data_IF_953797659444
#
_entry.id   IF_953797659444
#
_cell.length_a   1.000
_cell.length_b   1.000
_cell.length_c   1.000
_cell.angle_alpha   90.00
_cell.angle_beta   90.00
_cell.angle_gamma   90.00
#
_symmetry.space_group_name_H-M   'P 1'
#
loop_
_entity.id
_entity.type
_entity.pdbx_description
1 polymer ?
#
# COMPACT_ATOMS: atom_id res chain seq x y z
N UNK A 1 -2.83 -32.27 43.40
CA UNK A 1 -4.11 -33.40 43.74
C UNK A 1 -5.45 -32.56 44.66
N UNK A 2 -6.52 -32.86 44.22
CA UNK A 2 -7.01 -32.73 42.89
C UNK A 2 -7.83 -31.86 43.61
N UNK A 3 -9.14 -31.54 41.80
CA UNK A 3 -9.84 -30.31 41.93
C UNK A 3 -11.30 -30.70 43.03
N UNK A 4 -12.20 -29.35 43.57
CA UNK A 4 -13.28 -29.43 43.06
C UNK A 4 -14.09 -28.32 43.84
N UNK A 5 -14.68 -27.63 43.13
CA UNK A 5 -15.74 -26.33 43.21
C UNK A 5 -15.79 -25.54 44.37
N UNK A 6 -16.22 -24.25 44.14
CA UNK A 6 -16.90 -23.21 44.89
C UNK A 6 -16.80 -22.25 44.06
N UNK A 7 -18.21 -21.92 43.38
CA UNK A 7 -19.34 -21.35 42.96
C UNK A 7 -19.38 -19.73 43.69
N UNK A 8 -19.21 -18.76 43.11
CA UNK A 8 -19.29 -17.53 43.17
C UNK A 8 -19.22 -16.54 42.20
N UNK A 9 -20.11 -16.23 41.24
CA UNK A 9 -20.42 -15.33 39.79
C UNK A 9 -20.88 -14.22 40.87
N UNK A 10 -19.79 -13.06 40.66
CA UNK A 10 -20.52 -11.40 40.97
C UNK A 10 -21.10 -11.23 39.63
N UNK A 11 -21.74 -11.17 39.26
CA UNK A 11 -22.99 -10.33 38.07
C UNK A 11 -22.79 -9.05 38.49
N UNK A 12 -21.88 -8.28 37.70
CA UNK A 12 -21.66 -6.76 37.88
C UNK A 12 -22.74 -7.18 36.14
N UNK A 13 -23.92 -5.84 35.77
CA UNK A 13 -24.49 -5.34 34.93
C UNK A 13 -24.24 -4.68 34.95
N UNK A 14 -23.31 -3.60 33.79
CA UNK A 14 -23.17 -2.72 33.34
C UNK A 14 -24.02 -2.56 32.48
N UNK A 15 -25.11 -1.92 32.32
CA UNK A 15 -25.86 -1.80 31.26
C UNK A 15 -25.40 -0.53 30.48
N UNK A 16 -24.54 -0.55 29.68
CA UNK A 16 -24.32 0.74 28.88
C UNK A 16 -25.63 0.81 27.88
N UNK A 17 -26.47 1.05 27.87
CA UNK A 17 -27.69 1.55 27.04
C UNK A 17 -26.93 2.59 25.90
N UNK A 18 -26.59 1.75 24.43
CA UNK A 18 -25.99 2.67 23.72
C UNK A 18 -27.31 3.46 23.07
N UNK A 19 -27.39 4.63 23.49
CA UNK A 19 -28.52 5.52 22.61
C UNK A 19 -28.38 6.03 21.73
N UNK A 20 -29.45 4.97 20.75
CA UNK A 20 -29.57 5.39 19.68
C UNK A 20 -30.02 6.78 19.18
N UNK A 21 -29.61 7.87 18.82
CA UNK A 21 -30.08 8.96 18.36
C UNK A 21 -30.29 8.61 16.78
N UNK A 22 -31.75 8.57 16.78
CA UNK A 22 -32.61 8.75 15.80
C UNK A 22 -32.66 10.23 15.11
N UNK A 23 -32.23 11.04 14.71
CA UNK A 23 -32.31 12.24 13.71
C UNK A 23 -33.87 11.68 12.80
N UNK A 24 -34.53 12.62 13.60
CA UNK A 24 -35.76 12.22 12.91
C UNK A 24 -35.71 13.87 11.93
N UNK A 25 -35.76 13.59 10.88
CA UNK A 25 -35.66 14.84 9.48
C UNK A 25 -37.21 14.77 9.45
N UNK A 26 -38.27 16.06 9.94
CA UNK A 26 -39.70 15.98 9.62
C UNK A 26 -39.85 15.78 8.08
N UNK A 27 -40.63 15.04 7.62
CA UNK A 27 -41.15 15.26 6.52
C UNK A 27 -42.01 16.51 5.53
N UNK A 28 -41.19 16.68 4.62
CA UNK A 28 -42.27 17.59 3.17
C UNK A 28 -41.89 17.53 1.91
N UNK A 29 -42.88 16.32 1.37
CA UNK A 29 -43.19 15.43 0.35
C UNK A 29 -44.05 16.70 -0.90
N UNK A 30 -43.89 16.57 -2.23
CA UNK A 30 -43.10 15.84 -2.83
C UNK A 30 -42.56 16.59 -4.56
N UNK A 31 -41.75 15.62 -5.05
CA UNK A 31 -41.34 16.22 -6.42
C UNK A 31 -40.09 17.27 -6.37
N UNK A 32 -38.94 16.46 -6.12
CA UNK A 32 -37.68 16.85 -6.84
C UNK A 32 -37.20 15.54 -7.87
N UNK A 33 -37.00 15.82 -8.72
CA UNK A 33 -36.40 15.43 -9.78
C UNK A 33 -35.02 15.13 -9.32
N UNK A 34 -34.47 13.29 -9.41
CA UNK A 34 -33.78 13.38 -8.81
C UNK A 34 -32.80 13.52 -9.93
N UNK A 35 -31.90 14.93 -9.02
CA UNK A 35 -30.26 15.21 -9.90
C UNK A 35 -29.40 13.93 -9.73
N UNK A 36 -29.18 13.26 -11.05
CA UNK A 36 -28.44 12.05 -11.21
C UNK A 36 -27.19 12.30 -9.78
N UNK A 37 -26.96 11.35 -8.61
CA UNK A 37 -25.70 11.11 -7.83
C UNK A 37 -24.42 11.27 -9.21
N UNK A 38 -23.85 12.38 -8.93
CA UNK A 38 -22.73 12.03 -9.20
C UNK A 38 -21.90 11.02 -9.19
N UNK A 39 -21.98 10.20 -10.07
CA UNK A 39 -21.33 9.32 -10.33
C UNK A 39 -19.95 9.69 -10.61
N UNK A 40 -18.67 10.06 -9.32
CA UNK A 40 -17.78 9.79 -9.63
C UNK A 40 -16.88 8.85 -10.35
N UNK A 41 -17.37 8.87 -11.35
CA UNK A 41 -16.71 7.27 -12.43
C UNK A 41 -15.10 7.53 -12.01
N UNK A 42 -14.71 7.04 -11.25
CA UNK A 42 -13.12 6.82 -11.03
C UNK A 42 -12.36 6.03 -11.63
N UNK A 43 -11.97 6.16 -12.96
CA UNK A 43 -11.41 5.81 -13.91
C UNK A 43 -10.75 4.76 -12.90
N UNK A 44 -9.68 5.44 -12.39
CA UNK A 44 -8.74 4.37 -11.61
C UNK A 44 -8.87 4.38 -9.68
N UNK A 45 -9.00 3.28 -9.23
CA UNK A 45 -8.75 3.31 -7.77
C UNK A 45 -7.32 4.16 -7.50
N UNK A 46 -7.48 4.38 -6.18
CA UNK A 46 -5.95 5.15 -5.67
C UNK A 46 -4.94 3.62 -5.64
N UNK A 47 -3.81 3.50 -5.72
CA UNK A 47 -2.91 2.31 -5.38
C UNK A 47 -2.95 1.33 -6.25
N UNK A 48 -3.96 1.04 -7.63
CA UNK A 48 -4.01 0.61 -8.34
C UNK A 48 -3.73 1.06 -9.79
N UNK A 49 -3.75 -0.28 -10.46
CA UNK A 49 -3.29 0.19 -12.13
C UNK A 49 -1.84 0.67 -12.31
N UNK A 50 -0.92 -0.10 -11.69
CA UNK A 50 0.66 0.02 -11.69
C UNK A 50 0.72 0.30 -12.70
N UNK A 51 1.52 1.31 -13.62
CA UNK A 51 1.86 1.42 -15.23
C UNK A 51 2.92 0.64 -16.13
N UNK A 52 3.70 0.47 -14.46
CA UNK A 52 4.85 -0.14 -14.90
C UNK A 52 4.80 -1.65 -14.86
N UNK A 53 3.31 -2.09 -14.69
CA UNK A 53 3.11 -3.74 -15.18
C UNK A 53 2.22 -4.13 -16.16
N UNK A 54 2.54 -3.44 -16.49
CA UNK A 54 1.29 -3.54 -17.76
C UNK A 54 1.69 -4.34 -18.94
N UNK A 55 3.01 -4.99 -18.79
CA UNK A 55 3.49 -5.50 -19.62
C UNK A 55 4.17 -7.40 -19.06
N UNK A 56 4.11 -8.53 -19.13
CA UNK A 56 5.33 -9.54 -18.67
C UNK A 56 6.07 -9.71 -19.58
N UNK A 57 7.36 -9.06 -19.69
CA UNK A 57 8.59 -9.63 -20.35
C UNK A 57 9.05 -10.80 -20.31
N UNK A 58 9.22 -11.00 -21.46
CA UNK A 58 9.98 -12.61 -21.15
C UNK A 58 11.05 -12.98 -20.92
N UNK A 59 11.38 -14.54 -20.30
CA UNK A 59 12.69 -14.55 -19.80
C UNK A 59 13.74 -13.73 -20.33
N UNK A 60 13.71 -14.05 -21.42
CA UNK A 60 14.94 -13.72 -22.36
C UNK A 60 15.20 -12.30 -23.19
N UNK A 61 14.10 -11.42 -22.34
CA UNK A 61 13.86 -9.90 -22.23
C UNK A 61 15.44 -9.50 -21.41
N UNK A 62 15.96 -8.11 -22.11
CA UNK A 62 16.91 -7.38 -21.05
C UNK A 62 15.84 -6.72 -20.08
N UNK A 63 14.23 -6.38 -20.22
CA UNK A 63 13.40 -6.19 -19.18
C UNK A 63 13.05 -6.84 -18.03
N UNK A 64 13.23 -8.25 -18.46
CA UNK A 64 13.23 -9.30 -17.63
C UNK A 64 13.66 -8.78 -16.22
N UNK A 65 12.76 -9.21 -15.01
CA UNK A 65 13.42 -9.18 -13.58
C UNK A 65 14.64 -9.48 -13.38
N UNK A 66 14.62 -10.87 -13.82
CA UNK A 66 16.22 -11.39 -13.71
C UNK A 66 17.24 -11.13 -14.77
N UNK A 67 16.98 -10.51 -15.74
CA UNK A 67 17.90 -9.61 -16.76
C UNK A 67 18.44 -8.45 -16.45
N UNK A 68 17.18 -7.97 -16.06
CA UNK A 68 17.56 -6.43 -14.90
C UNK A 68 18.34 -6.42 -13.65
N UNK A 69 18.34 -7.75 -12.75
CA UNK A 69 18.98 -8.01 -11.76
C UNK A 69 20.48 -8.12 -11.90
N UNK A 70 20.62 -8.67 -13.16
CA UNK A 70 21.87 -8.89 -13.71
C UNK A 70 22.91 -7.93 -14.33
N UNK A 71 22.18 -6.84 -14.83
CA UNK A 71 22.32 -6.05 -15.70
C UNK A 71 22.79 -4.72 -13.79
N UNK A 72 22.06 -4.92 -13.10
CA UNK A 72 21.71 -3.95 -12.12
C UNK A 72 23.43 -4.87 -11.33
N UNK A 73 23.75 -5.66 -10.76
CA UNK A 73 24.38 -6.20 -10.05
C UNK A 73 26.12 -5.94 -10.88
N UNK A 74 25.84 -6.30 -12.20
CA UNK A 74 27.14 -4.96 -12.94
C UNK A 74 27.46 -4.21 -13.25
N UNK A 75 26.68 -3.41 -12.83
CA UNK A 75 26.40 -1.40 -12.28
C UNK A 75 26.94 -1.24 -11.42
N UNK A 76 26.71 -2.18 -10.36
CA UNK A 76 27.05 -1.86 -8.96
C UNK A 76 28.17 -2.13 -8.96
N UNK A 77 28.90 -3.35 -9.40
CA UNK A 77 30.19 -3.38 -9.30
C UNK A 77 31.21 -2.36 -9.97
N UNK A 78 30.78 -1.77 -11.14
CA UNK A 78 31.55 -1.14 -12.16
C UNK A 78 31.59 0.47 -11.18
N UNK A 79 32.57 0.95 -11.28
CA UNK A 79 33.25 2.03 -10.82
C UNK A 79 32.88 3.52 -11.44
N UNK A 80 32.62 3.10 -13.03
CA UNK A 80 32.23 4.02 -14.19
C UNK A 80 30.61 4.60 -13.60
N UNK A 81 31.08 6.15 -13.63
CA UNK A 81 30.17 6.96 -12.91
C UNK A 81 29.44 7.35 -14.46
N UNK A 82 29.77 7.35 -15.75
CA UNK A 82 29.35 7.76 -16.66
C UNK A 82 29.48 7.21 -18.52
N UNK A 83 29.18 6.05 -17.90
CA UNK A 83 28.34 5.24 -19.17
C UNK A 83 26.86 5.54 -18.91
N UNK A 84 26.35 6.03 -20.20
CA UNK A 84 25.01 5.39 -20.42
C UNK A 84 24.59 4.04 -20.88
N UNK A 85 23.96 3.31 -19.79
CA UNK A 85 23.87 1.93 -19.64
C UNK A 85 21.90 2.01 -20.28
N UNK A 86 22.08 0.76 -22.06
CA UNK A 86 20.31 0.50 -21.74
C UNK A 86 20.38 -1.00 -21.17
N UNK A 87 19.32 -1.00 -20.14
CA UNK A 87 18.39 0.21 -20.61
C UNK A 87 18.68 1.37 -19.08
N UNK A 88 18.22 2.39 -18.83
CA UNK A 88 18.50 3.13 -17.80
C UNK A 88 17.58 2.41 -16.27
N UNK A 89 18.01 3.22 -15.36
CA UNK A 89 17.70 2.16 -14.23
C UNK A 89 17.33 3.92 -12.93
N UNK A 90 15.82 3.92 -12.60
CA UNK A 90 15.04 4.36 -12.14
C UNK A 90 15.00 4.26 -10.36
N UNK A 91 15.69 4.57 -9.68
CA UNK A 91 15.13 4.12 -7.96
C UNK A 91 14.61 5.12 -7.24
N UNK A 92 13.75 4.33 -6.64
CA UNK A 92 12.32 5.20 -5.56
C UNK A 92 13.09 5.13 -4.26
N UNK A 93 13.45 5.78 -3.12
CA UNK A 93 14.21 5.29 -2.35
C UNK A 93 13.10 5.95 -0.93
N UNK A 94 12.31 5.25 -0.18
CA UNK A 94 11.66 5.09 0.70
C UNK A 94 12.41 5.07 2.15
N UNK A 95 11.67 6.19 3.63
CA UNK A 95 12.58 5.86 4.71
C UNK A 95 11.03 5.80 5.47
N UNK A 96 11.06 4.83 5.99
CA UNK A 96 10.59 4.04 7.11
C UNK A 96 9.20 4.20 6.51
N UNK A 97 8.78 3.23 5.02
CA UNK A 97 7.89 3.49 4.61
C UNK A 97 7.29 4.39 3.81
N UNK A 98 8.07 5.73 3.93
CA UNK A 98 7.43 7.08 3.18
C UNK A 98 7.82 7.08 1.59
N UNK A 99 8.01 7.07 0.59
CA UNK A 99 8.28 7.19 -0.33
C UNK A 99 8.77 8.80 -0.51
N UNK A 100 10.35 8.96 -1.41
CA UNK A 100 10.39 10.40 -1.75
C UNK A 100 9.27 10.88 -2.64
N UNK A 101 9.15 12.22 -2.58
CA UNK A 101 7.81 12.44 -4.06
C UNK A 101 8.77 14.11 -3.47
N UNK A 102 8.80 14.76 -5.14
CA UNK A 102 8.95 16.36 -4.91
C UNK A 102 7.45 16.85 -5.23
N UNK A 103 7.57 17.85 -4.91
CA UNK A 103 6.23 19.21 -5.96
C UNK A 103 6.61 20.01 -6.53
N UNK A 104 5.95 20.02 -7.75
CA UNK A 104 6.78 21.28 -8.66
C UNK A 104 5.45 22.10 -8.01
N UNK A 105 6.00 23.29 -7.52
CA UNK A 105 4.85 24.64 -7.64
C UNK A 105 4.96 24.88 -9.15
N UNK A 106 3.82 24.81 -9.37
CA UNK A 106 3.38 25.78 -10.70
C UNK A 106 2.41 26.31 -10.36
N UNK A 107 2.86 27.79 -10.35
CA UNK A 107 2.05 28.79 -9.83
C UNK A 107 1.27 29.36 -10.26
N UNK A 108 -0.40 28.45 -10.78
CA UNK A 108 -1.33 29.03 -11.76
C UNK A 108 -2.61 27.81 -11.60
N UNK A 109 -3.39 28.47 -10.25
CA UNK A 109 -4.56 28.58 -9.89
C UNK A 109 -5.11 26.55 -9.62
N UNK A 110 -3.89 25.69 -9.66
CA UNK A 110 -4.45 24.21 -8.80
C UNK A 110 -3.42 23.92 -8.13
N UNK A 111 -3.75 23.13 -6.86
CA UNK A 111 -2.65 22.52 -5.93
C UNK A 111 -1.36 22.05 -6.45
N UNK A 112 -0.76 21.94 -5.45
CA UNK A 112 0.93 21.91 -5.57
C UNK A 112 0.61 19.75 -6.14
N UNK A 113 1.32 19.55 -7.53
CA UNK A 113 1.15 18.46 -8.36
C UNK A 113 2.28 17.32 -7.19
N UNK A 114 2.09 16.27 -6.33
CA UNK A 114 3.13 15.56 -6.20
C UNK A 114 3.15 15.03 -6.72
N UNK A 115 4.62 14.68 -7.60
CA UNK A 115 5.34 13.14 -8.09
C UNK A 115 6.04 12.50 -7.85
N UNK A 116 6.92 11.77 -7.56
CA UNK A 116 7.48 10.61 -7.14
C UNK A 116 8.79 11.26 -7.50
N UNK A 117 9.41 11.40 -6.20
CA UNK A 117 11.01 11.46 -6.50
C UNK A 117 12.34 10.28 -6.89
N UNK A 118 11.79 9.99 -8.12
CA UNK A 118 13.02 9.21 -8.73
C UNK A 118 14.53 9.84 -9.16
N UNK A 119 15.85 8.74 -8.77
CA UNK A 119 16.66 9.40 -8.49
C UNK A 119 17.51 8.41 -9.79
N UNK A 120 18.14 9.02 -10.64
CA UNK A 120 19.33 7.53 -11.17
C UNK A 120 19.61 6.89 -10.37
N UNK A 121 20.50 5.88 -10.46
CA UNK A 121 21.41 4.58 -9.86
C UNK A 121 22.54 4.79 -9.52
N UNK A 122 23.02 6.20 -10.21
CA UNK A 122 24.21 6.63 -10.07
C UNK A 122 24.26 7.77 -8.86
N UNK A 123 23.16 8.87 -8.82
CA UNK A 123 22.97 9.59 -7.86
C UNK A 123 22.36 9.06 -6.40
N UNK A 124 21.81 7.89 -6.67
CA UNK A 124 21.07 6.87 -5.44
C UNK A 124 22.62 6.49 -4.66
N UNK A 125 23.49 5.83 -5.69
CA UNK A 125 25.26 5.50 -4.88
C UNK A 125 25.87 6.48 -4.30
N UNK A 126 25.98 7.57 -4.87
CA UNK A 126 26.17 8.91 -4.40
C UNK A 126 25.56 9.51 -2.58
N UNK A 127 24.59 8.72 -2.95
CA UNK A 127 23.84 9.60 -1.66
C UNK A 127 24.12 8.82 -0.26
N UNK A 128 24.11 7.04 -0.83
CA UNK A 128 24.11 5.59 0.33
C UNK A 128 25.95 6.08 0.89
N UNK A 129 26.70 6.48 -0.40
CA UNK A 129 28.61 6.44 0.35
C UNK A 129 28.52 7.78 1.37
N UNK A 130 27.84 8.56 1.00
CA UNK A 130 28.05 9.90 2.30
C UNK A 130 27.66 9.76 3.16
N UNK A 131 26.66 8.36 3.51
CA UNK A 131 26.13 8.23 4.41
C UNK A 131 26.41 6.64 5.15
N UNK A 132 27.55 6.42 4.85
CA UNK A 132 28.40 5.42 4.84
C UNK A 132 27.70 3.62 4.96
N UNK A 133 26.49 4.19 3.98
CA UNK A 133 26.10 2.70 3.49
C UNK A 133 26.10 2.17 2.22
N UNK A 134 26.40 1.29 2.41
CA UNK A 134 26.80 0.01 0.70
C UNK A 134 25.63 0.11 0.06
N UNK A 135 25.53 0.32 -1.37
CA UNK A 135 24.24 -0.28 -2.09
C UNK A 135 24.46 -1.70 -2.40
N UNK A 136 23.84 -2.43 -1.93
CA UNK A 136 23.97 -3.81 -2.67
C UNK A 136 22.52 -4.13 -3.15
N UNK A 137 22.88 -5.18 -3.97
CA UNK A 137 21.91 -5.30 -4.93
C UNK A 137 20.31 -6.66 -4.15
N UNK A 138 20.56 -6.76 -2.79
CA UNK A 138 19.58 -7.22 -2.24
C UNK A 138 18.83 -6.15 -2.31
N UNK A 139 19.23 -4.66 -1.36
CA UNK A 139 18.52 -3.98 -0.69
C UNK A 139 17.24 -3.41 -1.93
N UNK A 140 17.27 -3.95 -3.29
CA UNK A 140 16.69 -3.29 -4.26
C UNK A 140 15.50 -4.53 -4.37
N UNK A 141 14.33 -3.55 -4.55
CA UNK A 141 13.00 -4.15 -5.14
C UNK A 141 12.79 -3.72 -6.56
N UNK A 142 12.51 -4.98 -7.66
CA UNK A 142 12.15 -4.43 -8.57
C UNK A 142 10.23 -4.10 -8.83
N UNK A 143 10.25 -2.83 -9.33
CA UNK A 143 8.86 -2.71 -9.10
C UNK A 143 7.99 -2.66 -10.77
N UNK A 144 8.85 -2.63 -11.92
CA UNK A 144 8.66 -2.81 -13.44
C UNK A 144 9.56 -1.84 -14.30
N UNK A 145 8.90 -1.62 -15.91
CA UNK A 145 9.75 -1.29 -17.08
C UNK A 145 9.04 -0.26 -17.89
N UNK A 146 9.45 0.46 -18.32
CA UNK A 146 8.73 0.85 -19.05
C UNK A 146 9.24 0.63 -20.66
N UNK A 147 9.58 -0.22 -21.66
CA UNK A 147 10.18 -0.48 -22.55
C UNK A 147 10.46 0.66 -23.80
N UNK A 148 9.06 1.64 -23.71
CA UNK A 148 9.16 2.92 -24.97
C UNK A 148 10.21 3.81 -24.22
N UNK A 149 10.21 4.13 -22.90
CA UNK A 149 11.27 4.69 -22.16
C UNK A 149 12.16 4.30 -22.50
N UNK A 150 12.74 3.27 -22.17
CA UNK A 150 14.03 1.92 -22.45
C UNK A 150 14.47 2.64 -20.62
N UNK A 151 13.65 1.72 -19.77
CA UNK A 151 14.04 2.50 -18.64
C UNK A 151 13.41 1.22 -17.33
N UNK A 152 13.91 0.90 -16.67
CA UNK A 152 13.87 -0.25 -15.47
C UNK A 152 13.25 0.97 -14.02
N UNK A 153 12.55 0.63 -13.33
CA UNK A 153 11.88 0.77 -12.08
C UNK A 153 12.23 0.09 -11.03
N UNK A 154 12.83 0.59 -9.86
CA UNK A 154 13.43 -0.12 -8.63
C UNK A 154 13.22 0.88 -7.14
N UNK A 155 13.05 -0.14 -6.21
CA UNK A 155 12.76 0.62 -5.01
C UNK A 155 13.75 0.31 -3.73
N UNK A 156 14.26 1.08 -2.96
CA UNK A 156 15.38 0.68 -1.95
C UNK A 156 14.63 1.48 -0.66
N UNK A 157 15.15 1.33 0.46
CA UNK A 157 14.70 1.22 1.67
C UNK A 157 16.22 2.01 2.06
N UNK A 158 15.77 3.31 2.53
CA UNK A 158 17.51 4.22 2.93
C UNK A 158 17.03 4.34 4.50
N UNK A 159 16.52 4.37 5.47
CA UNK A 159 16.01 4.50 6.37
C UNK A 159 17.69 4.43 7.34
N UNK A 160 17.96 3.77 6.71
CA UNK A 160 19.23 3.95 7.91
C UNK A 160 20.49 5.07 7.69
N UNK A 161 20.27 5.54 6.00
CA UNK A 161 21.20 6.79 6.14
C UNK A 161 20.46 8.01 6.23
N UNK A 162 21.06 8.90 7.37
CA UNK A 162 20.85 9.72 7.90
C UNK A 162 20.93 10.81 7.22
N UNK A 163 22.42 11.20 6.22
CA UNK A 163 22.83 12.31 5.70
C UNK A 163 21.75 12.79 4.63
N UNK A 164 20.98 11.98 3.53
CA UNK A 164 20.82 12.02 2.58
C UNK A 164 19.19 13.29 2.52
N UNK A 165 18.31 13.54 3.98
CA UNK A 165 17.48 14.07 3.95
C UNK A 165 17.91 15.81 3.38
N UNK A 166 19.10 15.98 4.31
CA UNK A 166 18.91 18.01 3.81
C UNK A 166 19.59 18.43 2.22
N UNK A 167 20.02 17.31 1.49
CA UNK A 167 20.36 17.45 0.14
C UNK A 167 19.02 16.95 -0.92
N UNK A 168 18.40 16.30 -0.29
CA UNK A 168 17.34 16.16 -1.30
C UNK A 168 16.16 17.28 -0.83
N UNK A 169 16.52 17.69 0.47
CA UNK A 169 15.52 19.05 0.88
C UNK A 169 15.83 20.21 -0.25
N UNK A 170 17.37 20.43 -0.50
CA UNK A 170 17.51 21.32 -1.47
C UNK A 170 16.75 21.37 -2.75
N UNK A 171 16.34 20.14 -3.02
CA UNK A 171 16.18 19.51 -4.60
C UNK A 171 14.45 19.76 -4.36
N UNK A 172 14.40 20.27 -3.60
CA UNK A 172 12.44 20.19 -3.24
C UNK A 172 11.78 18.58 -3.24
N UNK A 173 12.63 17.82 -2.57
CA UNK A 173 12.44 16.96 -2.39
C UNK A 173 12.08 16.70 -1.12
N UNK A 174 10.92 15.64 -0.21
CA UNK A 174 10.97 15.31 0.57
C UNK A 174 10.11 13.63 0.96
N UNK A 175 10.12 12.58 2.25
CA UNK A 175 9.62 11.99 2.38
C UNK A 175 8.10 12.02 3.11
N UNK A 176 7.08 11.26 2.72
CA UNK A 176 5.82 11.74 3.03
C UNK A 176 5.33 10.22 3.01
N UNK A 177 4.12 10.25 3.81
CA UNK A 177 3.01 9.45 4.25
C UNK A 177 2.58 8.92 3.04
N UNK A 178 2.27 7.49 2.39
CA UNK A 178 1.33 7.51 1.46
C UNK A 178 -0.20 7.77 1.57
N UNK A 179 -0.46 7.42 2.84
CA UNK A 179 -1.83 8.32 3.02
C UNK A 179 -1.78 9.37 3.26
N UNK A 180 -1.35 10.14 3.41
CA UNK A 180 -0.56 11.92 3.10
C UNK A 180 -0.98 12.46 1.87
N UNK A 181 -0.07 11.84 0.99
CA UNK A 181 0.43 11.24 -0.54
C UNK A 181 -1.34 11.33 -1.05
N UNK A 182 -2.10 10.27 -0.96
CA UNK A 182 -3.49 9.79 -1.33
C UNK A 182 -4.65 10.98 -1.25
N UNK A 183 -4.38 11.64 0.01
CA UNK A 183 -4.90 12.62 0.41
C UNK A 183 -4.85 13.78 -0.47
N UNK A 184 -3.40 14.59 -0.63
CA UNK A 184 -3.31 15.88 -1.08
C UNK A 184 -3.34 15.53 -2.85
N UNK A 185 -3.13 14.72 -3.22
CA UNK A 185 -3.08 14.20 -4.91
C UNK A 185 -5.13 14.47 -5.71
N UNK A 186 -4.56 15.06 -6.85
CA UNK A 186 -5.60 14.83 -7.73
C UNK A 186 -6.16 13.56 -7.80
N UNK A 187 -7.26 13.11 -7.93
CA UNK A 187 -7.61 11.57 -8.53
C UNK A 187 -8.09 11.73 -10.03
N UNK A 188 -8.28 13.49 -10.29
CA UNK A 188 -8.49 13.21 -11.35
C UNK A 188 -7.48 13.29 -12.69
N UNK A 189 -5.98 13.45 -11.65
CA UNK A 189 -4.92 13.14 -12.87
C UNK A 189 -4.43 11.80 -12.25
N UNK A 190 -4.51 10.87 -13.84
CA UNK A 190 -4.48 9.75 -14.05
C UNK A 190 -2.64 9.77 -13.80
N UNK A 191 -1.68 10.75 -14.10
CA UNK A 191 0.05 9.95 -13.64
C UNK A 191 0.01 10.09 -12.44
N UNK A 192 -0.92 10.67 -11.76
CA UNK A 192 -0.76 10.93 -9.68
C UNK A 192 -1.35 9.95 -9.32
N UNK A 193 -2.29 9.12 -9.76
CA UNK A 193 -2.64 7.96 -9.78
C UNK A 193 -2.09 6.97 -10.07
N UNK A 194 -0.99 6.56 -11.08
CA UNK A 194 -0.39 5.98 -11.47
C UNK A 194 0.75 5.73 -10.35
N UNK A 195 1.40 7.49 -10.18
CA UNK A 195 2.58 7.45 -8.91
C UNK A 195 2.07 6.54 -7.50
N UNK A 196 0.86 6.80 -7.05
CA UNK A 196 0.36 5.93 -5.73
C UNK A 196 0.14 4.90 -6.17
N UNK A 197 -0.05 4.13 -7.16
CA UNK A 197 -0.01 2.75 -7.35
C UNK A 197 0.80 2.34 -7.15
N UNK A 198 2.20 2.79 -7.77
CA UNK A 198 3.61 2.43 -7.96
C UNK A 198 4.40 2.85 -6.70
N UNK A 199 3.75 3.96 -5.75
CA UNK A 199 4.35 3.78 -4.29
C UNK A 199 3.89 3.20 -3.22
N UNK A 200 2.68 2.78 -3.33
CA UNK A 200 2.09 1.14 -2.72
C UNK A 200 2.25 0.07 -2.74
N UNK A 201 2.86 -0.58 -4.31
CA UNK A 201 3.06 -1.09 -4.71
C UNK A 201 4.62 -1.35 -3.89
N UNK A 202 5.28 -0.62 -4.43
CA UNK A 202 7.11 -0.56 -3.66
C UNK A 202 7.14 -0.74 -2.36
N UNK A 203 6.10 0.18 -1.49
CA UNK A 203 6.34 -0.22 0.44
C UNK A 203 5.94 -1.77 0.24
N UNK A 204 4.68 -2.23 -0.16
CA UNK A 204 4.16 -3.24 0.35
C UNK A 204 5.77 -3.99 0.22
N UNK A 205 6.33 -4.76 -0.86
CA UNK A 205 7.65 -5.28 -1.22
C UNK A 205 8.61 -4.89 0.19
N UNK A 206 8.57 -3.66 -0.05
CA UNK A 206 9.99 -3.44 1.04
C UNK A 206 9.80 -3.22 2.21
N UNK A 207 8.80 -3.32 3.17
CA UNK A 207 7.86 -3.85 4.36
C UNK A 207 8.19 -5.02 4.33
N UNK A 208 7.28 -5.68 3.36
CA UNK A 208 7.53 -7.38 3.19
C UNK A 208 8.93 -8.22 3.47
N UNK A 209 10.16 -7.14 2.30
CA UNK A 209 11.43 -7.45 2.80
C UNK A 209 12.11 -7.13 3.95
N UNK A 210 11.86 -6.31 4.81
CA UNK A 210 11.81 -5.90 5.84
C UNK A 210 11.35 -6.81 7.27
N UNK A 211 10.24 -7.35 7.10
CA UNK A 211 9.90 -8.42 7.76
C UNK A 211 10.07 -9.67 8.43
N UNK A 212 10.11 -10.33 6.69
CA UNK A 212 10.30 -11.55 6.10
C UNK A 212 12.12 -11.79 5.84
N UNK A 213 13.22 -11.84 7.31
CA UNK A 213 14.34 -11.61 7.39
C UNK A 213 14.73 -13.72 7.68
N UNK A 214 13.89 -14.69 8.32
CA UNK A 214 14.09 -15.68 8.56
C UNK A 214 12.66 -16.63 8.31
N UNK A 215 13.05 -17.64 7.52
CA UNK A 215 12.20 -18.79 7.27
C UNK A 215 11.27 -19.29 8.14
N UNK A 216 10.38 -19.08 8.19
CA UNK A 216 9.03 -19.31 9.72
C UNK A 216 8.68 -20.92 9.14
N UNK A 217 9.25 -21.88 8.43
CA UNK A 217 9.21 -23.38 9.06
C UNK A 217 10.69 -23.28 9.39
N UNK A 218 12.24 -23.09 9.14
CA UNK A 218 13.11 -23.65 9.87
C UNK A 218 13.86 -22.43 10.78
N UNK A 219 13.91 -21.69 10.62
CA UNK A 219 14.74 -20.27 10.83
C UNK A 219 16.22 -20.13 10.47
N UNK A 220 16.11 -20.56 9.38
CA UNK A 220 17.30 -20.16 8.58
C UNK A 220 16.81 -19.03 8.15
N UNK A 221 18.17 -17.72 7.33
CA UNK A 221 18.01 -16.73 6.42
C UNK A 221 17.27 -17.39 5.31
N UNK A 222 16.81 -15.85 4.76
CA UNK A 222 16.10 -15.82 3.92
C UNK A 222 16.81 -15.10 2.49
N UNK A 223 16.74 -15.44 1.10
CA UNK A 223 17.35 -14.71 0.14
C UNK A 223 16.59 -14.20 -0.39
N UNK A 224 16.61 -12.85 -1.13
CA UNK A 224 15.80 -12.39 -2.28
C UNK A 224 16.03 -12.89 -3.51
N UNK A 225 14.94 -13.23 -4.48
CA UNK A 225 14.82 -14.15 -5.20
C UNK A 225 14.00 -13.42 -6.77
N UNK A 226 14.42 -13.70 -7.65
CA UNK A 226 13.52 -13.10 -8.99
C UNK A 226 13.25 -11.39 -8.84
N UNK A 227 14.40 -10.79 -8.59
CA UNK A 227 14.48 -8.93 -7.97
C UNK A 227 13.56 -8.83 -7.29
N UNK A 228 13.39 -9.64 -6.39
CA UNK A 228 12.64 -9.43 -4.68
C UNK A 228 11.48 -9.61 -5.15
N UNK A 229 10.60 -10.06 -5.99
CA UNK A 229 9.51 -10.64 -5.64
C UNK A 229 9.47 -11.90 -4.74
N UNK A 230 10.18 -12.88 -4.75
CA UNK A 230 10.13 -13.79 -3.80
C UNK A 230 11.26 -13.92 -2.80
N UNK A 231 11.33 -14.92 -2.23
CA UNK A 231 12.23 -15.45 -0.75
C UNK A 231 12.33 -16.62 -1.23
N UNK A 232 13.48 -17.35 -0.90
CA UNK A 232 14.27 -18.76 -0.92
C UNK A 232 14.77 -18.70 0.43
N UNK A 233 14.44 -19.76 1.27
CA UNK A 233 15.24 -20.20 2.25
C UNK A 233 16.57 -20.71 2.06
N UNK A 234 17.76 -19.98 2.62
CA UNK A 234 18.97 -20.20 2.31
C UNK A 234 19.92 -21.89 3.03
N UNK A 235 18.57 -22.62 3.39
CA UNK A 235 19.17 -23.45 4.05
C UNK A 235 19.01 -24.88 2.94
N UNK A 236 19.76 -25.60 2.49
CA UNK A 236 19.43 -26.43 1.50
C UNK A 236 18.76 -27.88 1.32
N UNK A 237 18.68 -27.70 2.56
CA UNK A 237 17.21 -29.30 3.21
C UNK A 237 16.26 -28.58 3.27
N UNK A 238 16.00 -27.32 3.07
CA UNK A 238 14.36 -26.55 3.05
C UNK A 238 14.10 -26.46 1.83
N UNK A 239 14.78 -25.02 1.65
CA UNK A 239 14.38 -24.35 0.17
C UNK A 239 12.99 -24.38 -0.23
N UNK A 240 12.56 -23.88 1.02
CA UNK A 240 10.80 -23.42 0.76
C UNK A 240 11.04 -22.04 0.25
N UNK A 241 10.00 -22.03 -0.58
CA UNK A 241 9.61 -20.36 -1.44
C UNK A 241 8.55 -19.22 -0.40
N UNK A 242 9.01 -18.53 -0.55
CA UNK A 242 8.30 -17.54 0.46
C UNK A 242 7.68 -16.56 -0.55
N UNK A 243 6.20 -15.91 -0.34
CA UNK A 243 6.26 -14.84 -1.49
C UNK A 243 5.58 -13.45 -0.26
N UNK A 244 5.17 -12.47 -1.00
CA UNK A 244 4.55 -11.30 -0.32
C UNK A 244 3.33 -11.87 0.17
N UNK A 245 3.09 -11.29 1.74
CA UNK A 245 1.69 -11.52 2.52
C UNK A 245 0.51 -10.53 1.52
N UNK A 246 -0.37 -10.62 1.64
CA UNK A 246 -1.67 -9.82 1.01
C UNK A 246 -2.77 -10.13 1.73
N UNK A 247 -3.11 -9.89 2.99
CA UNK A 247 -4.50 -9.60 3.91
C UNK A 247 -5.64 -9.09 3.47
N UNK A 248 -6.56 -10.18 2.78
CA UNK A 248 -7.72 -9.41 2.29
C UNK A 248 -8.36 -8.59 3.25
N UNK A 249 -9.25 -8.05 2.85
CA UNK A 249 -10.25 -7.28 4.05
C UNK A 249 -11.34 -7.02 2.92
N UNK A 250 -12.44 -6.89 3.62
CA UNK A 250 -13.92 -6.39 3.15
C UNK A 250 -13.78 -4.79 3.16
N UNK A 251 -14.71 -4.31 2.77
CA UNK A 251 -14.98 -2.43 3.51
C UNK A 251 -16.70 -2.72 2.65
N UNK A 252 -17.35 -2.35 4.07
CA UNK A 252 -18.67 -2.11 3.59
C UNK A 252 -19.87 -0.91 3.77
N UNK A 253 -20.55 -0.90 2.84
CA UNK A 253 -21.51 0.16 3.25
C UNK A 253 -22.74 -0.52 3.12
N UNK A 254 -23.72 -0.53 4.41
CA UNK A 254 -24.57 -0.97 4.83
C UNK A 254 -25.41 -0.17 4.44
N UNK A 255 -26.76 -0.27 3.61
CA UNK A 255 -27.73 -0.10 3.73
C UNK A 255 -29.14 -0.26 3.74
N UNK A 256 -30.11 0.94 4.30
CA UNK A 256 -31.62 0.64 4.65
C UNK A 256 -32.33 1.35 3.42
N UNK A 257 -32.56 0.31 2.65
CA UNK A 257 -33.41 0.80 1.17
C UNK A 257 -34.65 1.47 1.50
N UNK A 258 -35.39 0.88 2.84
CA UNK A 258 -36.86 1.38 3.17
C UNK A 258 -36.97 3.15 3.46
N UNK A 259 -36.05 2.85 4.32
CA UNK A 259 -35.61 4.17 5.33
C UNK A 259 -34.49 5.19 4.73
N UNK A 260 -33.93 4.89 3.49
CA UNK A 260 -33.09 6.05 3.24
C UNK A 260 -31.93 6.14 4.04
N UNK A 261 -31.47 5.20 4.47
CA UNK A 261 -30.26 5.60 5.75
C UNK A 261 -28.94 4.51 5.43
N UNK A 262 -27.63 4.64 5.49
CA UNK A 262 -26.64 4.33 5.80
C UNK A 262 -25.53 4.31 6.90
N UNK A 263 -26.07 2.72 7.38
CA UNK A 263 -24.89 2.31 8.74
C UNK A 263 -23.36 2.91 8.38
N UNK A 264 -22.68 4.32 9.41
CA UNK A 264 -21.60 4.50 9.55
C UNK A 264 -20.53 4.26 10.95
N UNK A 265 -19.86 4.04 11.11
CA UNK A 265 -19.03 4.04 12.67
C UNK A 265 -17.78 4.88 12.78
N UNK A 266 -17.74 5.02 13.49
CA UNK A 266 -16.93 6.02 14.53
C UNK A 266 -15.70 4.94 15.77
N UNK A 267 -14.51 5.26 14.94
CA UNK A 267 -13.78 4.46 15.73
C UNK A 267 -12.92 5.79 16.81
N UNK A 268 -12.21 5.92 18.15
CA UNK A 268 -11.65 6.67 18.51
C UNK A 268 -10.61 7.09 18.08
N UNK A 269 -9.50 5.95 17.53
CA UNK A 269 -8.34 6.25 16.53
C UNK A 269 -8.55 7.38 15.38
N UNK A 270 -9.79 7.60 15.12
CA UNK A 270 -10.04 8.54 13.70
C UNK A 270 -10.20 9.99 13.74
N UNK A 271 -9.74 11.00 13.14
CA UNK A 271 -9.80 11.92 12.99
C UNK A 271 -11.56 12.67 13.65
N UNK A 272 -11.21 13.61 14.26
CA UNK A 272 -12.73 14.44 15.13
C UNK A 272 -13.54 14.12 13.87
N UNK A 273 -14.97 14.03 14.49
CA UNK A 273 -16.06 13.87 13.64
C UNK A 273 -15.91 13.28 12.10
N UNK A 274 -15.01 12.23 11.77
CA UNK A 274 -15.00 11.23 10.90
C UNK A 274 -15.85 10.22 11.05
N UNK A 275 -16.69 9.65 10.16
CA UNK A 275 -17.25 8.35 9.91
C UNK A 275 -17.01 7.95 9.01
N UNK A 276 -16.71 6.46 9.14
CA UNK A 276 -16.37 5.11 8.02
C UNK A 276 -17.23 4.67 7.94
N UNK A 277 -17.20 3.37 7.14
CA UNK A 277 -17.66 2.25 6.31
C UNK A 277 -17.52 1.34 7.49
N UNK A 278 -18.07 0.09 7.33
CA UNK A 278 -17.26 -0.98 8.28
C UNK A 278 -16.23 -1.83 7.10
N UNK A 279 -15.18 -2.31 8.14
CA UNK A 279 -14.34 -3.07 7.67
C UNK A 279 -13.30 -3.72 8.73
N UNK A 280 -13.02 -5.53 7.82
CA UNK A 280 -12.73 -5.94 9.15
C UNK A 280 -11.82 -7.34 7.83
N UNK A 281 -11.26 -8.05 8.55
CA UNK A 281 -10.59 -8.89 7.83
C UNK A 281 -11.11 -10.02 7.12
N UNK A 282 -11.16 -10.70 6.28
CA UNK A 282 -11.48 -12.09 6.09
C UNK A 282 -10.47 -13.12 6.40
N UNK A 283 -11.49 -14.18 7.18
CA UNK A 283 -11.40 -15.29 7.66
C UNK A 283 -11.04 -16.20 6.78
N UNK A 284 -9.83 -17.29 7.12
CA UNK A 284 -9.27 -18.93 6.43
C UNK A 284 -11.00 -19.49 6.16
N UNK A 285 -11.73 -19.63 5.23
CA UNK A 285 -12.64 -20.64 4.63
C UNK A 285 -13.58 -20.06 4.27
N UNK A 286 -13.37 -18.41 4.38
CA UNK A 286 -14.66 -17.17 4.65
C UNK A 286 -14.64 -16.53 3.23
N UNK A 287 -16.10 -16.41 2.62
CA UNK A 287 -16.22 -15.87 1.74
C UNK A 287 -16.28 -14.39 1.60
N UNK A 288 -16.50 -13.41 0.60
CA UNK A 288 -16.56 -11.96 0.99
C UNK A 288 -17.48 -11.73 1.61
N UNK A 289 -18.84 -11.94 0.96
CA UNK A 289 -20.00 -12.26 1.49
C UNK A 289 -20.32 -12.75 2.86
N UNK A 290 -19.47 -13.34 3.36
CA UNK A 290 -19.67 -14.29 4.79
C UNK A 290 -19.14 -13.41 5.49
N UNK A 291 -17.75 -12.76 5.15
CA UNK A 291 -17.20 -11.61 6.28
C UNK A 291 -18.02 -10.27 6.34
N UNK A 292 -18.67 -9.96 5.18
CA UNK A 292 -19.45 -8.40 5.21
C UNK A 292 -20.65 -8.79 6.22
N UNK A 293 -20.99 -10.14 6.49
CA UNK A 293 -22.27 -10.54 7.08
C UNK A 293 -21.50 -10.46 9.13
N UNK A 294 -20.41 -11.48 8.97
CA UNK A 294 -20.08 -11.60 10.71
C UNK A 294 -19.54 -10.15 10.85
N UNK A 295 -18.54 -9.59 10.19
CA UNK A 295 -18.16 -8.55 10.82
C UNK A 295 -19.07 -7.33 10.94
N UNK A 296 -19.98 -6.78 10.17
CA UNK A 296 -20.97 -6.48 10.66
C UNK A 296 -22.36 -6.65 11.67
N UNK A 297 -22.05 -7.72 11.75
CA UNK A 297 -23.01 -8.52 13.05
C UNK A 297 -22.19 -8.23 14.29
N UNK A 298 -20.94 -8.41 14.45
CA UNK A 298 -19.66 -8.38 15.73
C UNK A 298 -19.82 -7.02 16.06
N UNK A 299 -19.38 -5.85 14.92
CA UNK A 299 -18.93 -4.64 15.45
C UNK A 299 -20.09 -3.87 15.66
N UNK A 300 -21.76 -4.05 15.35
CA UNK A 300 -22.98 -3.49 15.02
C UNK A 300 -24.12 -3.84 15.53
N UNK A 301 -24.51 -5.34 15.84
CA UNK A 301 -25.29 -6.05 15.83
C UNK A 301 -26.82 -6.36 14.67
N UNK A 302 -26.21 -5.59 13.67
CA UNK A 302 -26.99 -5.15 12.36
C UNK A 302 -26.69 -6.78 11.66
N UNK A 303 -27.95 -7.62 11.27
CA UNK A 303 -27.96 -8.90 10.31
C UNK A 303 -27.99 -8.40 9.00
N UNK A 304 -27.17 -8.40 8.08
CA UNK A 304 -27.40 -8.03 6.79
C UNK A 304 -27.96 -9.14 5.23
N UNK A 305 -28.05 -9.21 4.54
CA UNK A 305 -28.96 -9.89 3.82
C UNK A 305 -28.47 -9.74 2.00
N UNK A 306 -29.03 -9.36 1.31
CA UNK A 306 -27.98 -8.95 0.15
C UNK A 306 -26.18 -8.49 0.11
N UNK A 307 -25.32 -8.89 -0.75
CA UNK A 307 -24.61 -8.59 -0.46
C UNK A 307 -23.83 -8.09 -2.56
N UNK A 308 -23.49 -7.09 -2.70
CA UNK A 308 -23.15 -6.70 -4.12
C UNK A 308 -21.83 -6.26 -3.78
N UNK A 309 -20.88 -7.00 -4.95
CA UNK A 309 -19.74 -6.45 -4.78
C UNK A 309 -19.37 -4.94 -5.64
N UNK A 310 -18.81 -4.09 -5.32
CA UNK A 310 -18.44 -2.99 -5.97
C UNK A 310 -17.30 -2.65 -6.48
N UNK A 311 -16.22 -3.21 -6.27
CA UNK A 311 -14.84 -2.67 -6.37
C UNK A 311 -13.76 -3.35 -5.91
N UNK A 312 -12.61 -3.65 -5.93
CA UNK A 312 -11.45 -3.81 -5.10
C UNK A 312 -10.01 -2.95 -5.08
N UNK A 313 -9.62 -2.30 -4.13
CA UNK A 313 -8.68 -1.58 -3.89
C UNK A 313 -7.17 -1.65 -3.47
N UNK A 314 -6.19 -2.30 -3.75
CA UNK A 314 -4.91 -2.77 -2.58
C UNK A 314 -4.70 -1.56 -1.68
N UNK A 315 -4.74 -1.90 -0.97
CA UNK A 315 -4.22 -1.03 0.68
C UNK A 315 -2.81 -1.27 0.98
N UNK A 316 -1.60 -0.57 0.88
CA UNK A 316 -0.99 -0.09 1.02
C UNK A 316 -0.90 0.00 2.66
N UNK A 317 -0.24 -0.95 3.83
CA UNK A 317 -0.93 -0.97 5.37
C UNK A 317 -0.03 0.12 5.84
N UNK A 318 0.06 0.59 6.78
CA UNK A 318 0.06 1.61 8.27
C UNK A 318 1.96 1.35 7.97
#
# INVERSE_FOLDING_TARGET
>A
MPFLLSSSAALFSISKALSCRTLTLLAANPRCQFSTAMSISLNSHAFAGNPSRLRTAKPSDPFSPNSAFQTLKTLLLSNSTHESFSPDFKVLPFRKGRPLVGSSGDSGSGGPNWRLGWLSLGECKVFLEKSEVSLVEDLLVYLGFKAEEDVVYWAIDVSEASGMVSELGSRQFSFVELRTLMVATDWADPISMGDLAVAGHARALLEWHATSRFCGYCGAKTVPMEAGRRKSCSNEMCKKRIYPRVDPVVIMLVIDKENDRALLSKQSRYVPRMWSCLAGFIEPGESLEEAVRRETLEETGVEVGEVVYHSSQPWPGK
#
